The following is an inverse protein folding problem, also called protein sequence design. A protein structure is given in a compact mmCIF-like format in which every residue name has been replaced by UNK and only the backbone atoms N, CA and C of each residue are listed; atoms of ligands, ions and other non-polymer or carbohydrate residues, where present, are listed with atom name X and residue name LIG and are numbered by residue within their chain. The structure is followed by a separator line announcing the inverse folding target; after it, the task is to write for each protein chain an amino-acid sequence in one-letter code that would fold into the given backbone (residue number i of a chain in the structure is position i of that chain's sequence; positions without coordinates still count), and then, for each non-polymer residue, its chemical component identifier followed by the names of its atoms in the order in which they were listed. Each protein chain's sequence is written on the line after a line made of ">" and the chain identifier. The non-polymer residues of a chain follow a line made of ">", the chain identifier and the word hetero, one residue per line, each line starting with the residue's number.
data_IF_166529276143
#
_entry.id   IF_166529276143
#
_cell.length_a   1.000
_cell.length_b   1.000
_cell.length_c   1.000
_cell.angle_alpha   90.00
_cell.angle_beta   90.00
_cell.angle_gamma   90.00
#
_symmetry.space_group_name_H-M   'P 1'
#
loop_
_entity.id
_entity.type
_entity.pdbx_description
1 polymer ?
#
# COMPACT_ATOMS: atom_id res chain seq x y z
N UNK A 1 7.44 15.73 -12.85
CA UNK A 1 6.73 15.08 -13.16
C UNK A 1 5.21 14.08 -12.45
N UNK A 2 5.40 14.82 -11.47
CA UNK A 2 4.39 14.35 -10.26
C UNK A 2 2.97 14.53 -10.87
N UNK A 3 2.35 15.66 -11.72
CA UNK A 3 1.11 16.19 -11.46
C UNK A 3 0.63 15.35 -13.10
N UNK A 4 0.95 14.97 -13.75
CA UNK A 4 0.43 14.14 -15.02
C UNK A 4 0.42 12.92 -14.40
N UNK A 5 0.76 12.29 -13.51
CA UNK A 5 0.75 10.86 -12.81
C UNK A 5 -0.45 10.54 -12.15
N UNK A 6 -0.55 11.80 -10.99
CA UNK A 6 -1.71 11.75 -10.32
C UNK A 6 -2.99 11.95 -11.07
N UNK A 7 -3.10 12.68 -12.13
CA UNK A 7 -4.82 13.12 -13.28
C UNK A 7 -4.61 11.81 -14.13
N UNK A 8 -3.64 11.26 -14.56
CA UNK A 8 -3.63 9.94 -15.44
C UNK A 8 -3.94 8.58 -14.27
N UNK A 9 -3.50 8.42 -13.13
CA UNK A 9 -4.18 7.48 -11.84
C UNK A 9 -5.88 7.82 -12.03
N UNK A 10 -6.25 9.18 -11.51
CA UNK A 10 -7.69 9.39 -11.35
C UNK A 10 -8.41 8.92 -12.74
N UNK A 11 -8.15 9.21 -13.77
CA UNK A 11 -8.77 8.69 -15.28
C UNK A 11 -9.10 7.36 -15.18
N UNK A 12 -7.89 6.52 -14.38
CA UNK A 12 -7.92 4.58 -14.72
C UNK A 12 -8.40 3.96 -13.31
N UNK A 13 -8.43 5.17 -12.38
CA UNK A 13 -8.91 4.68 -11.23
C UNK A 13 -10.17 5.71 -10.52
N UNK A 14 -11.28 5.87 -11.16
CA UNK A 14 -12.29 6.84 -10.78
C UNK A 14 -12.54 6.65 -8.89
N UNK A 15 -12.55 7.62 -8.18
CA UNK A 15 -12.42 7.53 -6.70
C UNK A 15 -12.83 6.30 -6.23
N UNK A 16 -14.47 6.73 -6.54
CA UNK A 16 -15.89 6.21 -5.88
C UNK A 16 -15.77 4.47 -6.13
N UNK A 17 -15.69 3.96 -7.33
CA UNK A 17 -15.41 3.03 -7.53
C UNK A 17 -14.39 1.78 -7.02
N UNK A 18 -13.02 2.77 -6.90
CA UNK A 18 -12.10 1.98 -6.42
C UNK A 18 -12.14 1.82 -5.05
N UNK A 19 -12.65 3.00 -3.78
CA UNK A 19 -12.75 2.46 -2.78
C UNK A 19 -13.94 1.20 -2.72
N UNK A 20 -15.00 1.58 -3.15
CA UNK A 20 -15.66 0.64 -3.06
C UNK A 20 -15.90 -0.69 -3.28
N UNK A 21 -14.57 -1.24 -4.42
CA UNK A 21 -14.33 -2.74 -4.57
C UNK A 21 -12.78 -3.06 -4.09
N UNK A 22 -11.91 -1.58 -3.24
CA UNK A 22 -11.23 -2.14 -2.49
C UNK A 22 -11.70 -3.07 -1.15
N UNK A 23 -12.94 -1.98 -0.54
CA UNK A 23 -13.78 -2.48 0.78
C UNK A 23 -13.62 -4.15 0.48
N UNK A 24 -15.16 -4.09 -0.48
CA UNK A 24 -15.53 -5.50 -1.35
C UNK A 24 -13.82 -6.54 -0.80
N UNK A 25 -12.45 -6.47 -1.75
CA UNK A 25 -11.82 -7.51 -1.61
C UNK A 25 -10.83 -7.26 -0.51
N UNK A 26 -10.95 -6.85 0.97
CA UNK A 26 -9.89 -6.22 2.03
C UNK A 26 -8.61 -5.80 1.43
N UNK A 27 -8.50 -4.80 0.30
CA UNK A 27 -7.70 -4.16 -0.11
C UNK A 27 -6.79 -4.91 -0.58
N UNK A 28 -7.27 -6.25 -0.91
CA UNK A 28 -5.74 -7.30 -1.78
C UNK A 28 -5.23 -6.40 -3.26
N UNK A 29 -4.08 -6.21 -3.30
CA UNK A 29 -3.36 -5.74 -4.33
C UNK A 29 -3.83 -6.34 -5.44
N UNK A 30 -3.22 -7.53 -5.53
CA UNK A 30 -3.61 -8.37 -6.69
C UNK A 30 -4.93 -8.58 -7.45
N UNK A 31 -5.87 -8.65 -6.38
CA UNK A 31 -7.12 -8.11 -6.58
C UNK A 31 -7.81 -7.24 -7.53
N UNK A 32 -6.95 -6.30 -6.75
CA UNK A 32 -7.31 -5.02 -7.37
C UNK A 32 -6.44 -5.01 -8.86
N UNK A 33 -5.59 -5.20 -8.83
CA UNK A 33 -4.48 -5.01 -9.94
C UNK A 33 -5.04 -6.37 -11.32
N UNK A 34 -5.83 -7.32 -11.11
CA UNK A 34 -6.43 -7.30 -11.55
C UNK A 34 -8.05 -7.42 -12.75
N UNK A 35 -8.47 -6.15 -11.28
CA UNK A 35 -9.81 -5.70 -11.85
C UNK A 35 -9.23 -4.54 -12.82
N UNK A 36 -8.00 -3.58 -12.23
CA UNK A 36 -7.62 -2.53 -12.77
C UNK A 36 -6.17 -2.31 -13.66
N UNK A 37 -6.56 -3.62 -14.57
CA UNK A 37 -5.30 -4.25 -15.09
C UNK A 37 -4.34 -3.28 -16.13
N UNK A 38 -4.97 -2.23 -16.02
CA UNK A 38 -4.16 -1.27 -16.81
C UNK A 38 -3.30 -0.23 -15.89
N UNK A 39 -3.79 0.18 -14.11
CA UNK A 39 -3.24 0.56 -13.89
C UNK A 39 -1.73 -0.46 -12.82
N UNK A 40 -0.71 0.40 -12.82
CA UNK A 40 0.51 -0.34 -11.90
C UNK A 40 0.05 -0.70 -10.46
N UNK A 41 0.85 -2.06 -9.71
CA UNK A 41 0.97 -1.69 -8.57
C UNK A 41 0.95 -0.94 -7.79
N UNK A 42 2.33 -0.26 -8.06
CA UNK A 42 2.37 1.11 -6.99
C UNK A 42 1.14 2.33 -7.39
N UNK A 43 0.37 2.53 -8.69
CA UNK A 43 -0.44 3.34 -9.03
C UNK A 43 -1.90 2.86 -7.73
N UNK A 44 -2.33 1.49 -7.62
CA UNK A 44 -2.91 1.15 -6.72
C UNK A 44 -2.62 1.64 -5.65
N UNK A 45 -1.57 1.11 -5.00
CA UNK A 45 -1.32 1.38 -3.76
C UNK A 45 -1.47 3.26 -3.72
N UNK A 46 -0.52 3.90 -4.00
CA UNK A 46 -1.03 5.26 -4.07
C UNK A 46 -2.24 6.01 -3.52
N UNK A 47 -3.47 5.57 -4.49
CA UNK A 47 -5.17 5.57 -4.55
C UNK A 47 -5.14 5.15 -3.50
N UNK A 48 -5.32 4.06 -2.42
CA UNK A 48 -5.28 3.93 -1.08
C UNK A 48 -4.97 4.90 -0.14
N UNK A 49 -4.54 6.09 -0.34
CA UNK A 49 -4.27 7.23 0.51
C UNK A 49 -5.37 7.88 0.15
N UNK A 50 -5.96 7.96 -0.92
CA UNK A 50 -7.28 8.55 -0.97
C UNK A 50 -8.23 7.99 -0.07
N UNK A 51 -8.50 6.97 0.48
CA UNK A 51 -9.97 6.23 0.84
C UNK A 51 -9.64 6.38 2.58
N UNK A 52 -10.83 5.79 3.21
CA UNK A 52 -10.44 5.37 4.57
C UNK A 52 -10.56 4.26 4.86
N UNK A 53 -10.45 3.53 6.51
CA UNK A 53 -9.55 4.67 7.51
C UNK A 53 -8.51 4.46 6.80
N UNK A 54 -7.74 5.38 8.40
CA UNK A 54 -6.27 6.17 7.36
C UNK A 54 -5.21 4.96 7.53
N UNK A 55 -4.14 5.19 6.36
CA UNK A 55 -3.05 4.74 6.06
C UNK A 55 -1.80 4.99 6.10
N UNK A 56 -0.77 4.46 5.85
CA UNK A 56 0.22 4.55 5.71
C UNK A 56 1.02 3.53 4.54
N UNK A 57 1.26 3.84 3.39
CA UNK A 57 1.57 3.08 2.15
C UNK A 57 2.74 3.39 1.97
N UNK A 58 3.92 2.67 1.76
CA UNK A 58 5.51 2.62 1.67
C UNK A 58 5.97 0.90 0.39
N UNK A 59 6.57 1.68 -0.11
CA UNK A 59 7.35 0.97 -1.15
C UNK A 59 8.85 0.76 -1.24
N UNK A 60 8.93 -0.05 -1.56
CA UNK A 60 10.36 -0.57 -1.70
C UNK A 60 11.13 -1.33 -2.50
N UNK A 61 12.03 -0.97 -3.14
CA UNK A 61 12.51 -1.23 -4.23
C UNK A 61 14.10 -1.83 -3.90
N UNK A 62 13.94 -2.79 -4.57
CA UNK A 62 15.23 -3.94 -4.03
C UNK A 62 16.08 -3.84 -2.58
N UNK A 63 14.99 -3.55 -1.57
CA UNK A 63 15.27 -3.37 0.33
C UNK A 63 15.24 -1.78 0.34
N UNK A 64 15.35 -1.03 -0.34
CA UNK A 64 15.09 0.15 -0.33
C UNK A 64 13.65 1.28 -0.40
N UNK A 65 13.50 2.14 0.60
CA UNK A 65 12.73 2.96 0.52
C UNK A 65 12.52 3.63 -0.55
N UNK A 66 11.60 3.63 -1.34
CA UNK A 66 11.27 4.41 -2.61
C UNK A 66 9.80 5.47 -2.55
N UNK A 67 8.80 5.23 -1.84
CA UNK A 67 7.87 5.50 -1.42
C UNK A 67 7.54 5.68 0.33
N UNK A 68 7.00 6.46 0.94
CA UNK A 68 6.46 6.22 2.06
C UNK A 68 5.68 7.39 2.38
N UNK A 69 4.31 7.29 2.66
CA UNK A 69 3.21 8.64 2.60
C UNK A 69 2.01 7.90 3.59
N UNK A 70 1.52 8.46 4.16
CA UNK A 70 0.48 8.62 4.90
C UNK A 70 -0.76 9.44 4.64
N UNK A 71 -2.10 9.24 4.99
CA UNK A 71 -3.30 9.83 4.89
C UNK A 71 -3.76 10.31 6.31
N UNK A 72 -3.29 10.42 7.32
CA UNK A 72 -3.05 11.20 8.75
C UNK A 72 -3.28 12.52 8.56
N UNK A 73 -3.62 13.40 9.35
CA UNK A 73 -2.89 14.73 10.28
C UNK A 73 -1.53 14.60 10.42
N UNK A 74 -0.57 15.32 9.89
CA UNK A 74 0.98 15.61 11.01
C UNK A 74 2.01 14.68 10.10
N UNK A 75 3.19 14.37 10.57
CA UNK A 75 4.26 13.88 10.24
C UNK A 75 3.98 12.18 9.87
N UNK A 76 3.91 11.73 8.65
CA UNK A 76 4.34 10.33 8.92
C UNK A 76 5.38 9.63 9.14
N UNK A 77 5.26 8.67 10.10
CA UNK A 77 6.36 8.16 11.42
C UNK A 77 7.32 6.98 10.17
N UNK A 78 8.12 6.85 11.18
CA UNK A 78 9.17 5.85 10.55
C UNK A 78 8.61 4.69 10.36
N UNK A 79 8.92 3.96 9.83
CA UNK A 79 8.66 2.15 9.40
C UNK A 79 8.67 1.80 10.68
N UNK A 80 7.50 0.91 11.33
CA UNK A 80 7.30 0.31 12.65
C UNK A 80 7.94 -0.85 12.74
N UNK A 81 7.99 -1.48 13.20
CA UNK A 81 8.34 -2.84 13.81
C UNK A 81 7.77 -3.92 13.03
N UNK A 82 6.34 -3.60 13.00
CA UNK A 82 5.73 -4.69 12.31
C UNK A 82 5.70 -4.86 10.88
N UNK A 83 5.67 -3.66 9.97
CA UNK A 83 6.03 -3.48 9.08
C UNK A 83 7.46 -4.06 8.69
N UNK A 84 8.49 -3.55 9.09
CA UNK A 84 9.76 -4.63 8.62
C UNK A 84 9.94 -5.92 8.88
N UNK A 85 8.76 -6.51 9.84
CA UNK A 85 8.87 -8.16 10.45
C UNK A 85 7.62 -8.63 8.99
N UNK A 86 6.59 -7.52 8.53
CA UNK A 86 6.11 -8.39 7.17
C UNK A 86 6.56 -8.19 6.11
N UNK A 87 7.06 -7.38 5.99
CA UNK A 87 7.96 -6.96 4.47
C UNK A 87 9.08 -8.11 4.37
N UNK A 88 9.92 -8.74 6.00
CA UNK A 88 10.90 -9.80 5.79
C UNK A 88 9.89 -11.23 5.57
N UNK A 89 9.03 -11.24 5.94
CA UNK A 89 8.42 -12.47 5.45
C UNK A 89 7.47 -12.21 4.13
N UNK A 90 7.32 -11.07 3.74
CA UNK A 90 6.63 -11.11 2.19
C UNK A 90 8.09 -11.20 1.20
N UNK A 91 8.89 -10.49 1.79
CA UNK A 91 10.53 -10.69 0.94
C UNK A 91 10.70 -12.31 0.58
N UNK A 92 10.84 -13.27 2.31
CA UNK A 92 11.57 -14.52 1.45
C UNK A 92 10.44 -15.35 1.35
N UNK A 93 9.40 -15.11 1.18
CA UNK A 93 8.49 -16.06 1.11
C UNK A 93 7.88 -15.65 -0.27
N UNK A 94 8.04 -14.91 -0.79
CA UNK A 94 7.57 -14.43 -2.42
C UNK A 94 6.26 -14.49 -2.85
N UNK A 95 5.32 -14.01 -1.32
CA UNK A 95 3.58 -14.33 -1.79
C UNK A 95 3.40 -13.00 -0.40
N UNK A 96 2.04 -12.71 -0.68
CA UNK A 96 1.43 -11.59 0.10
C UNK A 96 1.58 -12.14 2.03
N UNK A 97 1.97 -10.83 2.71
CA UNK A 97 2.00 -11.42 4.42
C UNK A 97 1.01 -10.37 5.26
N UNK A 98 0.26 -10.50 5.95
CA UNK A 98 -0.39 -9.82 6.70
C UNK A 98 0.30 -9.91 8.12
N UNK A 99 -0.26 -9.04 9.21
CA UNK A 99 0.04 -9.20 10.66
C UNK A 99 -1.00 -7.97 11.00
N UNK A 100 -0.98 -8.33 12.24
CA UNK A 100 -1.86 -7.06 13.66
C UNK A 100 -1.61 -7.05 14.64
N UNK A 101 -1.29 -6.07 14.95
CA UNK A 101 -1.19 -5.52 16.76
C UNK A 101 -2.64 -4.95 17.26
N UNK A 102 -2.06 -4.53 18.31
CA UNK A 102 -3.18 -3.93 19.32
C UNK A 102 -3.98 -2.94 18.07
N UNK A 103 -3.14 -1.66 17.84
CA UNK A 103 -3.89 -0.40 17.54
C UNK A 103 -3.30 -0.23 15.52
N UNK A 104 -2.86 -1.02 15.27
CA UNK A 104 -2.68 -1.75 13.57
C UNK A 104 -2.64 -2.73 12.94
N UNK A 105 -2.99 -2.77 11.46
CA UNK A 105 -2.84 -4.00 10.65
C UNK A 105 -2.16 -3.15 9.92
N UNK A 106 -1.15 -4.65 9.27
CA UNK A 106 -0.42 -4.47 7.89
C UNK A 106 -0.96 -5.75 6.79
N UNK A 107 -0.55 -5.18 5.55
CA UNK A 107 -0.22 -5.99 4.39
C UNK A 107 0.37 -5.83 3.99
N UNK A 108 1.22 -6.79 2.90
CA UNK A 108 2.85 -6.46 2.29
C UNK A 108 1.91 -7.83 1.05
N UNK A 109 2.36 -6.55 0.11
CA UNK A 109 2.72 -7.15 -1.47
C UNK A 109 3.92 -7.28 -2.14
N UNK A 110 4.53 -8.43 -2.05
CA UNK A 110 5.77 -8.52 -2.89
C UNK A 110 5.41 -8.80 -4.37
N UNK A 111 6.29 -7.78 -5.48
CA UNK A 111 6.23 -8.32 -6.94
C UNK A 111 7.79 -8.48 -7.03
N UNK A 112 8.08 -9.56 -7.22
CA UNK A 112 9.43 -10.24 -7.53
C UNK A 112 9.68 -10.14 -9.29
N UNK A 113 10.14 -10.04 -9.68
CA UNK A 113 11.01 -10.36 -11.20
C UNK A 113 12.10 -10.68 -10.73
N UNK A 114 12.89 -11.05 -12.23
CA UNK A 114 14.56 -11.81 -12.17
C UNK A 114 15.15 -9.81 -12.09
N UNK A 115 15.85 -10.00 -11.40
CA UNK A 115 16.80 -8.92 -11.01
C UNK A 115 15.74 -7.77 -10.27
N UNK A 116 15.14 -7.99 -9.96
CA UNK A 116 13.78 -6.82 -9.49
C UNK A 116 13.02 -7.31 -8.10
N UNK A 117 13.34 -6.74 -7.09
CA UNK A 117 12.32 -6.70 -6.39
C UNK A 117 11.89 -5.85 -6.02
N UNK A 118 10.39 -5.38 -5.48
CA UNK A 118 9.48 -4.77 -4.75
C UNK A 118 8.44 -5.28 -3.72
N UNK A 119 8.61 -4.42 -2.97
CA UNK A 119 7.69 -4.74 -1.71
C UNK A 119 6.43 -3.25 -1.19
N UNK A 120 5.35 -3.56 -1.86
CA UNK A 120 4.44 -2.86 -1.21
C UNK A 120 3.53 -2.79 0.10
N UNK A 121 3.65 -2.12 0.99
CA UNK A 121 2.72 -2.02 2.65
C UNK A 121 1.65 -0.98 2.57
N UNK A 122 0.80 -1.58 2.71
CA UNK A 122 -0.34 -1.02 3.67
C UNK A 122 -0.42 -1.27 5.10
N UNK A 123 -0.13 -0.29 5.64
CA UNK A 123 -0.64 -0.34 7.54
C UNK A 123 -1.64 0.39 7.36
N UNK A 124 -2.57 -0.11 8.02
CA UNK A 124 -3.65 0.59 8.55
C UNK A 124 -3.64 1.00 9.68
N UNK A 125 -4.10 2.13 10.28
CA UNK A 125 -3.97 2.46 11.81
C UNK A 125 -4.88 3.13 12.49
N UNK A 126 -5.46 2.64 13.95
CA UNK A 126 -6.04 3.13 14.45
C UNK A 126 -6.14 4.99 14.42
N UNK A 127 -7.21 5.75 14.18
CA UNK A 127 -7.26 7.06 14.55
C UNK A 127 -6.18 7.64 15.72
N UNK A 128 -6.64 6.87 16.68
CA UNK A 128 -6.07 7.21 18.15
C UNK A 128 -4.49 7.00 18.26
N UNK A 129 -4.26 6.71 17.21
CA UNK A 129 -2.48 5.88 17.38
C UNK A 129 -1.68 7.05 17.47
N UNK A 130 -2.10 8.45 17.16
CA UNK A 130 -1.52 9.26 16.69
C UNK A 130 -1.56 10.67 17.35
N UNK A 131 -2.47 10.55 18.63
CA UNK A 131 -2.84 11.70 19.23
C UNK A 131 -2.05 11.78 20.47
#
# INVERSE_FOLDING_TARGET
>A
ETVASNLAGRLLLPSRWFSEDAIACGWELFALKSRYATASHEMIARRMLDCRPPVVVSIFDNGRATFRRGNLPGRTPPPLRIELECRRRAHLRGRPTSGRADSCSIQCWPIHEEGWKREILRLEVDECAFV
#
